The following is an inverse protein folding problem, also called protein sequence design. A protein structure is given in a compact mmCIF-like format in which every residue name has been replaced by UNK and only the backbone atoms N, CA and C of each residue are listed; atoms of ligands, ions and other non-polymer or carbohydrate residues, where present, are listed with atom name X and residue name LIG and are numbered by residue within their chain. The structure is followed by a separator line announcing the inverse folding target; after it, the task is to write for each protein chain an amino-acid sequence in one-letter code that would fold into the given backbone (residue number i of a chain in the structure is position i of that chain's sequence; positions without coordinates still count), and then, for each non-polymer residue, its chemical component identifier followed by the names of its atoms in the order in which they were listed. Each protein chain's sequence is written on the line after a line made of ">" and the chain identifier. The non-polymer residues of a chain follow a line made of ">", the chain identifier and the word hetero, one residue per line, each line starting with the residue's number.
data_IF_560416530912
#
_entry.id   IF_560416530912
#
_cell.length_a   1.000
_cell.length_b   1.000
_cell.length_c   1.000
_cell.angle_alpha   90.00
_cell.angle_beta   90.00
_cell.angle_gamma   90.00
#
_symmetry.space_group_name_H-M   'P 1'
#
loop_
_entity.id
_entity.type
_entity.pdbx_description
1 polymer ?
#
# COMPACT_ATOMS: atom_id res chain seq x y z
N UNK A 1 -23.69 21.87 22.68
CA UNK A 1 -22.39 21.59 22.23
C UNK A 1 -21.14 22.12 23.07
N UNK A 2 -20.34 21.12 23.58
CA UNK A 2 -19.03 21.31 24.34
C UNK A 2 -18.37 21.94 23.23
N UNK A 3 -17.85 23.61 23.60
CA UNK A 3 -17.26 24.21 23.30
C UNK A 3 -15.60 22.89 23.38
N UNK A 4 -14.76 22.66 22.50
CA UNK A 4 -13.80 21.83 22.51
C UNK A 4 -12.63 22.67 23.10
N UNK A 5 -12.42 22.34 24.04
CA UNK A 5 -11.79 22.92 25.30
C UNK A 5 -10.11 22.29 24.84
N UNK A 6 -9.26 22.11 24.30
CA UNK A 6 -8.21 21.36 23.71
C UNK A 6 -7.60 21.97 22.82
N UNK A 7 -6.42 20.76 22.22
CA UNK A 7 -5.65 20.38 20.94
C UNK A 7 -6.60 19.75 20.17
N UNK A 8 -6.61 19.72 19.03
CA UNK A 8 -7.54 18.76 17.84
C UNK A 8 -6.43 19.13 16.98
N UNK A 9 -6.85 18.05 15.70
CA UNK A 9 -6.54 17.74 14.49
C UNK A 9 -7.55 17.93 13.24
N UNK A 10 -8.41 18.72 13.08
CA UNK A 10 -8.91 18.85 11.92
C UNK A 10 -8.46 17.92 10.29
N UNK A 11 -9.33 17.41 9.98
CA UNK A 11 -8.76 16.35 8.84
C UNK A 11 -10.36 16.73 7.81
N UNK A 12 -9.80 17.92 6.65
CA UNK A 12 -10.10 18.10 5.54
C UNK A 12 -10.43 17.08 4.78
N UNK A 13 -11.47 16.54 4.32
CA UNK A 13 -11.83 15.68 3.36
C UNK A 13 -11.94 16.13 1.83
N UNK A 14 -12.52 17.27 1.32
CA UNK A 14 -12.24 17.79 0.28
C UNK A 14 -10.98 17.90 -0.20
N UNK A 15 -9.91 18.28 0.99
CA UNK A 15 -8.49 18.36 0.26
C UNK A 15 -8.07 16.98 0.78
N UNK A 16 -8.71 16.26 0.70
CA UNK A 16 -8.10 14.56 0.31
C UNK A 16 -8.97 14.15 -1.18
N UNK A 17 -10.36 14.51 -1.44
CA UNK A 17 -10.23 14.44 -2.79
C UNK A 17 -9.70 14.87 -3.68
N UNK A 18 -9.10 16.50 -3.61
CA UNK A 18 -8.00 16.83 -4.31
C UNK A 18 -7.16 16.49 -5.04
N UNK A 19 -6.46 15.67 -3.77
CA UNK A 19 -5.20 15.11 -3.79
C UNK A 19 -5.12 13.63 -4.74
N UNK A 20 -7.00 12.67 -4.13
CA UNK A 20 -6.90 11.73 -4.80
C UNK A 20 -7.24 11.75 -6.19
N UNK A 21 -7.47 12.82 -6.43
CA UNK A 21 -8.16 13.11 -8.03
C UNK A 21 -6.77 13.95 -8.66
N UNK A 22 -6.10 14.46 -8.34
CA UNK A 22 -4.55 15.05 -8.73
C UNK A 22 -3.91 13.70 -9.05
N UNK A 23 -3.42 12.77 -8.02
CA UNK A 23 -2.96 11.42 -8.51
C UNK A 23 -3.93 10.62 -9.74
N UNK A 24 -4.96 10.23 -9.74
CA UNK A 24 -5.62 10.09 -10.62
C UNK A 24 -5.50 10.86 -12.04
N UNK A 25 -5.21 12.21 -12.24
CA UNK A 25 -4.75 13.05 -13.35
C UNK A 25 -3.44 13.12 -14.04
N UNK A 26 -2.31 12.00 -13.01
CA UNK A 26 -1.20 12.11 -13.88
C UNK A 26 -0.98 10.38 -13.85
N UNK A 27 -1.69 9.58 -13.73
CA UNK A 27 -1.46 7.90 -14.42
C UNK A 27 -2.77 8.13 -15.56
N UNK A 28 -2.11 6.83 -16.25
CA UNK A 28 -2.71 6.10 -17.11
C UNK A 28 -4.57 6.07 -16.42
N UNK A 29 -5.60 5.93 -17.29
CA UNK A 29 -7.21 5.57 -16.94
C UNK A 29 -7.27 4.18 -16.38
N UNK A 30 -6.32 3.42 -17.20
CA UNK A 30 -6.42 2.19 -16.74
C UNK A 30 -5.63 1.56 -15.57
N UNK A 31 -4.54 2.47 -14.91
CA UNK A 31 -3.67 2.41 -13.63
C UNK A 31 -4.73 2.64 -12.51
N UNK A 32 -4.53 1.05 -12.06
CA UNK A 32 -5.51 1.62 -10.41
C UNK A 32 -4.89 2.37 -9.52
N UNK A 33 -5.37 2.45 -8.49
CA UNK A 33 -5.08 3.13 -7.39
C UNK A 33 -4.77 2.52 -6.31
N UNK A 34 -4.09 2.20 -5.19
CA UNK A 34 -3.89 1.59 -3.93
C UNK A 34 -3.90 2.59 -3.22
N UNK A 35 -4.67 2.84 -2.16
CA UNK A 35 -4.53 3.86 -0.89
C UNK A 35 -3.80 3.32 0.00
N UNK A 36 -2.88 4.11 0.35
CA UNK A 36 -2.05 3.19 1.68
C UNK A 36 -2.77 4.06 3.11
N UNK A 37 -3.44 3.54 3.80
CA UNK A 37 -3.99 3.69 5.18
C UNK A 37 -3.41 3.64 6.65
N UNK A 38 -1.83 3.10 6.38
CA UNK A 38 -1.55 2.49 7.50
C UNK A 38 -0.85 3.74 8.78
N UNK A 39 -1.14 3.17 9.81
CA UNK A 39 -0.52 3.96 10.89
C UNK A 39 -1.55 4.97 11.41
N UNK A 40 -2.60 4.57 11.54
CA UNK A 40 -3.82 5.41 12.15
C UNK A 40 -4.07 6.54 10.57
N UNK A 41 -3.80 5.77 9.32
CA UNK A 41 -4.06 6.87 8.13
C UNK A 41 -3.12 8.19 8.11
N UNK A 42 -2.09 7.72 8.62
CA UNK A 42 -1.22 9.03 8.61
C UNK A 42 -1.36 10.04 9.92
N UNK A 43 -2.12 9.43 10.65
CA UNK A 43 -2.46 10.14 12.19
C UNK A 43 -3.80 10.70 12.32
N UNK A 44 -4.74 10.18 11.33
CA UNK A 44 -5.98 10.45 11.44
C UNK A 44 -7.27 9.66 11.67
N UNK A 45 -8.04 9.35 10.97
CA UNK A 45 -8.83 8.27 11.30
C UNK A 45 -9.03 7.59 9.89
N UNK A 46 -8.57 6.31 9.73
CA UNK A 46 -8.73 4.77 9.54
C UNK A 46 -9.99 4.46 8.90
N UNK A 47 -10.86 4.45 9.55
CA UNK A 47 -12.22 4.43 9.20
C UNK A 47 -13.16 5.36 8.92
N UNK A 48 -12.81 6.51 8.54
CA UNK A 48 -13.31 7.92 7.76
C UNK A 48 -13.13 8.23 6.50
N UNK A 49 -11.39 7.74 6.57
CA UNK A 49 -10.65 8.51 5.56
C UNK A 49 -10.58 7.12 4.48
N UNK A 50 -10.94 5.61 4.77
CA UNK A 50 -11.29 4.61 3.72
C UNK A 50 -12.06 4.61 3.74
N UNK A 51 -13.61 4.81 4.12
CA UNK A 51 -14.67 4.76 3.79
C UNK A 51 -15.18 6.17 2.45
N UNK A 52 -14.11 7.30 3.25
CA UNK A 52 -14.33 8.84 1.79
C UNK A 52 -13.65 7.93 0.62
N UNK A 53 -12.80 7.49 0.84
CA UNK A 53 -12.02 7.00 -0.48
C UNK A 53 -12.67 5.80 -1.11
N UNK A 54 -13.45 4.67 -0.78
CA UNK A 54 -13.75 3.94 -0.98
C UNK A 54 -15.46 4.53 -1.76
N UNK A 55 -15.88 5.83 -1.56
CA UNK A 55 -16.80 6.64 -2.27
C UNK A 55 -16.41 6.89 -3.66
N UNK A 56 -15.21 7.38 -3.35
CA UNK A 56 -13.92 8.07 -4.66
C UNK A 56 -13.80 6.85 -5.71
N UNK A 57 -13.87 5.97 -5.71
CA UNK A 57 -13.87 4.62 -6.40
C UNK A 57 -12.36 4.19 -6.55
N UNK A 58 -12.03 3.99 -4.89
CA UNK A 58 -10.35 3.56 -4.79
C UNK A 58 -10.26 2.51 -5.25
N UNK A 59 -9.24 1.87 -6.21
CA UNK A 59 -9.37 0.39 -6.52
C UNK A 59 -8.93 -0.24 -5.12
N UNK A 60 -8.00 -0.60 -4.56
CA UNK A 60 -7.31 -1.47 -3.48
C UNK A 60 -6.99 0.00 -1.76
N UNK A 61 -7.51 -1.12 -0.71
CA UNK A 61 -5.91 -0.32 0.43
C UNK A 61 -5.44 -0.84 0.50
N UNK A 62 -3.97 -0.41 1.37
CA UNK A 62 -3.35 -1.10 2.08
C UNK A 62 -2.82 -0.89 3.49
N UNK A 63 -2.79 -1.52 4.03
CA UNK A 63 -1.97 -1.47 5.91
C UNK A 63 -1.11 -2.21 5.95
N UNK A 64 -0.17 -1.85 7.19
CA UNK A 64 0.84 -2.26 7.56
C UNK A 64 0.72 -3.27 8.28
N UNK A 65 -0.52 -3.93 9.17
CA UNK A 65 -0.65 -5.33 10.06
C UNK A 65 -2.20 -5.65 9.74
N UNK A 66 -2.12 -7.18 9.97
CA UNK A 66 -3.74 -7.57 10.11
C UNK A 66 -4.66 -6.73 11.16
N UNK A 67 -4.17 -6.26 12.10
CA UNK A 67 -4.95 -5.44 13.13
C UNK A 67 -5.70 -3.92 12.37
N UNK A 68 -4.76 -3.65 11.75
CA UNK A 68 -5.35 -2.50 10.87
C UNK A 68 -6.33 -2.67 10.02
N UNK A 69 -6.25 -3.47 8.87
CA UNK A 69 -7.33 -4.30 7.65
C UNK A 69 -8.32 -4.75 8.69
N UNK A 70 -7.81 -5.76 9.94
CA UNK A 70 -9.50 -6.13 10.56
C UNK A 70 -10.29 -4.74 10.84
N UNK A 71 -9.99 -3.69 11.36
CA UNK A 71 -10.54 -2.32 11.89
C UNK A 71 -11.22 -1.64 11.09
N UNK A 72 -10.80 -1.99 9.53
CA UNK A 72 -11.56 -1.56 8.05
C UNK A 72 -12.67 -2.03 8.02
N UNK A 73 -12.77 -3.64 8.13
CA UNK A 73 -13.44 -4.82 7.50
C UNK A 73 -14.81 -4.40 8.85
N UNK A 74 -13.94 -3.97 10.12
CA UNK A 74 -15.41 -3.81 11.09
C UNK A 74 -16.36 -2.14 10.57
N UNK A 75 -15.29 -1.88 9.82
CA UNK A 75 -15.86 -0.37 9.35
C UNK A 75 -16.62 -0.65 8.66
N UNK A 76 -17.26 -1.35 7.70
CA UNK A 76 -17.58 -1.86 6.77
C UNK A 76 -16.89 -1.87 5.13
N UNK A 77 -15.66 -1.25 4.80
CA UNK A 77 -14.42 -1.54 3.73
C UNK A 77 -15.16 -2.96 3.56
N UNK A 78 -15.60 -2.82 1.71
CA UNK A 78 -15.99 -3.95 1.04
C UNK A 78 -14.28 -3.82 -0.18
N UNK A 79 -13.72 -3.03 -0.22
CA UNK A 79 -12.71 -2.86 -1.32
C UNK A 79 -11.66 -3.75 -0.78
N UNK A 80 -10.67 -4.56 -1.53
CA UNK A 80 -9.29 -5.36 -0.96
C UNK A 80 -8.40 -4.67 -0.75
N UNK A 81 -8.28 -5.37 0.29
CA UNK A 81 -7.06 -5.05 1.46
C UNK A 81 -5.71 -5.76 1.64
N UNK A 82 -4.94 -5.07 0.87
CA UNK A 82 -3.60 -5.22 1.33
C UNK A 82 -2.97 -5.59 2.87
N UNK A 83 -2.24 -6.22 2.85
CA UNK A 83 -1.30 -6.31 4.50
C UNK A 83 -0.15 -6.32 4.17
N UNK A 84 0.67 -5.18 4.39
CA UNK A 84 2.52 -5.63 3.64
C UNK A 84 2.93 -5.81 4.65
N UNK A 85 2.30 -6.16 6.20
CA UNK A 85 3.41 -7.06 6.39
C UNK A 85 2.63 -8.18 7.55
N UNK A 86 1.95 -9.36 6.94
CA UNK A 86 1.43 -9.99 7.76
C UNK A 86 2.47 -11.16 8.66
N UNK A 87 2.00 -11.21 9.72
CA UNK A 87 2.89 -11.74 10.99
C UNK A 87 2.12 -13.48 11.19
N UNK A 88 3.19 -14.00 11.51
CA UNK A 88 2.82 -15.58 11.44
C UNK A 88 1.49 -15.98 12.50
N UNK A 89 1.88 -15.33 13.65
CA UNK A 89 0.49 -15.53 14.28
C UNK A 89 -1.09 -15.21 13.97
N UNK A 90 -0.75 -14.22 12.66
CA UNK A 90 -2.31 -13.40 12.26
C UNK A 90 -2.44 -14.02 11.20
N UNK A 91 -1.92 -15.35 10.19
CA UNK A 91 -2.13 -15.91 9.03
C UNK A 91 -3.62 -16.56 8.87
N UNK A 92 -3.99 -16.76 9.60
CA UNK A 92 -5.43 -17.33 10.05
C UNK A 92 -6.67 -16.22 9.95
N UNK A 93 -6.50 -15.23 11.01
CA UNK A 93 -7.57 -13.98 10.80
C UNK A 93 -6.94 -13.12 9.47
N UNK A 94 -5.78 -13.26 8.58
CA UNK A 94 -6.03 -12.84 7.29
C UNK A 94 -7.01 -13.63 6.50
N UNK A 95 -7.32 -14.80 6.43
CA UNK A 95 -8.38 -15.75 6.02
C UNK A 95 -9.46 -15.22 6.23
N UNK A 96 -9.95 -15.36 7.55
CA UNK A 96 -11.57 -15.41 8.00
C UNK A 96 -11.61 -13.28 7.74
N UNK A 97 -10.62 -12.97 7.35
CA UNK A 97 -11.33 -11.43 7.15
C UNK A 97 -11.39 -11.04 5.63
N UNK A 98 -10.78 -11.93 4.77
CA UNK A 98 -11.04 -11.42 3.37
C UNK A 98 -9.88 -10.74 3.14
N UNK A 99 -7.96 -10.87 3.49
CA UNK A 99 -7.52 -9.76 3.50
C UNK A 99 -6.82 -10.15 2.36
N UNK A 100 -5.89 -9.94 1.63
CA UNK A 100 -4.71 -10.04 1.11
C UNK A 100 -3.40 -10.04 1.67
N UNK A 101 -2.77 -11.10 2.02
CA UNK A 101 -1.20 -11.29 2.52
C UNK A 101 -0.37 -10.79 1.68
N UNK A 102 0.45 -10.14 2.01
CA UNK A 102 1.96 -9.79 1.02
C UNK A 102 3.41 -11.17 1.48
N UNK A 103 3.36 -12.17 0.50
CA UNK A 103 4.03 -13.00 1.10
C UNK A 103 5.72 -12.47 0.44
N UNK A 104 6.82 -12.42 1.21
CA UNK A 104 8.03 -11.71 1.58
C UNK A 104 9.43 -12.91 2.16
N UNK A 105 8.91 -13.86 2.15
CA UNK A 105 9.69 -14.92 2.72
C UNK A 105 9.39 -15.97 2.60
N UNK A 106 10.25 -17.08 2.44
CA UNK A 106 9.81 -18.94 2.66
C UNK A 106 8.72 -19.13 3.64
N UNK A 107 9.74 -18.71 4.95
CA UNK A 107 9.05 -18.83 6.00
C UNK A 107 7.23 -18.62 6.36
N UNK A 108 6.93 -17.21 5.56
CA UNK A 108 5.76 -16.79 5.63
C UNK A 108 4.58 -17.53 4.53
N UNK A 109 5.48 -18.09 3.35
CA UNK A 109 4.83 -18.61 2.34
C UNK A 109 4.53 -20.07 2.97
N UNK A 110 5.44 -20.76 3.43
CA UNK A 110 4.88 -21.92 3.91
C UNK A 110 3.81 -22.37 4.91
N UNK A 111 4.68 -21.29 5.93
CA UNK A 111 2.78 -21.69 7.12
C UNK A 111 1.89 -20.65 6.60
N UNK A 112 1.35 -20.29 5.53
CA UNK A 112 0.36 -19.88 4.56
C UNK A 112 -0.29 -21.02 3.84
N UNK A 113 0.72 -21.64 3.18
CA UNK A 113 0.26 -22.71 2.54
C UNK A 113 -0.45 -23.95 3.12
N UNK A 114 0.29 -23.98 4.72
CA UNK A 114 -0.13 -25.34 5.73
C UNK A 114 -1.73 -24.36 5.94
N UNK A 115 -1.76 -23.59 6.83
CA UNK A 115 -3.05 -22.85 7.18
C UNK A 115 -4.30 -23.03 5.90
N UNK A 116 -3.72 -22.34 4.66
CA UNK A 116 -4.52 -23.23 3.38
C UNK A 116 -5.02 -24.77 3.00
N UNK A 117 -4.60 -25.19 3.11
CA UNK A 117 -4.66 -27.16 3.23
C UNK A 117 -5.32 -27.29 4.33
N UNK A 118 -4.74 -27.13 5.72
CA UNK A 118 -5.91 -27.26 7.03
C UNK A 118 -7.34 -26.60 6.59
N UNK A 119 -7.54 -25.60 6.12
CA UNK A 119 -8.55 -24.83 5.72
C UNK A 119 -9.41 -25.79 4.25
N UNK A 120 -8.75 -26.01 3.79
CA UNK A 120 -9.20 -26.65 2.19
C UNK A 120 -9.47 -25.07 1.49
N UNK A 121 -8.35 -24.36 1.64
CA UNK A 121 -8.82 -23.19 1.01
C UNK A 121 -7.62 -23.39 -0.36
N UNK A 122 -8.36 -22.99 -1.81
CA UNK A 122 -7.69 -23.14 -3.05
C UNK A 122 -7.22 -21.48 -3.57
N UNK A 123 -6.70 -21.27 -4.32
CA UNK A 123 -6.46 -20.32 -5.21
C UNK A 123 -6.98 -18.97 -4.38
N UNK A 124 -5.83 -19.02 -3.28
CA UNK A 124 -5.91 -18.06 -2.48
C UNK A 124 -4.93 -16.40 -3.25
N UNK A 125 -6.30 -15.69 -3.15
CA UNK A 125 -5.03 -13.97 -3.77
C UNK A 125 -3.72 -13.97 -2.60
N UNK A 126 -3.00 -13.40 -3.39
CA UNK A 126 -1.68 -12.68 -2.50
C UNK A 126 -1.02 -11.88 -3.39
N UNK A 127 -0.55 -11.36 -2.46
CA UNK A 127 0.86 -10.71 -3.37
C UNK A 127 1.97 -10.72 -3.28
N UNK A 128 3.16 -10.93 -3.56
CA UNK A 128 4.69 -11.55 -3.88
C UNK A 128 5.27 -10.05 -3.73
N UNK A 129 5.82 -10.02 -2.28
CA UNK A 129 7.20 -8.45 -2.68
C UNK A 129 8.77 -9.18 -3.03
N UNK A 130 8.77 -8.00 -4.43
CA UNK A 130 10.52 -8.86 -4.63
C UNK A 130 11.01 -7.45 -3.95
N UNK A 131 12.49 -8.30 -3.41
CA UNK A 131 13.51 -7.25 -2.60
C UNK A 131 14.10 -6.40 -4.15
N UNK A 132 14.38 -5.01 -4.65
CA UNK A 132 14.79 -4.46 -5.87
C UNK A 132 16.27 -3.71 -5.33
N UNK A 133 16.29 -3.53 -4.04
CA UNK A 133 17.40 -2.77 -3.14
C UNK A 133 16.93 -1.90 -1.82
N UNK A 134 15.78 -2.19 -1.54
CA UNK A 134 15.32 -1.44 -0.41
C UNK A 134 15.56 -2.05 0.78
N UNK A 135 16.02 -3.60 0.47
CA UNK A 135 16.33 -4.38 1.70
C UNK A 135 16.45 -4.60 3.25
N UNK A 136 14.86 -4.42 2.93
CA UNK A 136 13.78 -4.38 4.31
C UNK A 136 13.10 -5.62 4.19
N UNK A 137 12.52 -6.27 3.53
CA UNK A 137 11.82 -7.46 3.04
C UNK A 137 11.64 -7.88 1.81
N UNK A 138 11.09 -8.83 1.49
CA UNK A 138 10.99 -9.41 0.05
C UNK A 138 11.81 -10.28 -0.62
N UNK A 139 11.55 -11.55 -1.51
CA UNK A 139 12.32 -12.21 -2.31
C UNK A 139 13.41 -11.49 -3.01
N UNK A 140 14.73 -12.10 -3.02
CA UNK A 140 15.73 -11.54 -4.19
C UNK A 140 15.85 -12.11 -5.57
N UNK A 141 15.54 -11.63 -6.23
CA UNK A 141 15.96 -12.02 -7.41
C UNK A 141 16.58 -13.30 -7.69
N UNK A 142 17.40 -13.69 -7.13
CA UNK A 142 17.81 -15.26 -7.15
C UNK A 142 16.85 -16.34 -6.76
N UNK A 143 15.92 -16.09 -5.75
CA UNK A 143 14.98 -16.96 -4.98
C UNK A 143 13.60 -17.05 -5.59
N UNK A 144 13.58 -16.46 -6.98
CA UNK A 144 12.34 -16.41 -7.42
C UNK A 144 12.42 -17.92 -8.42
N UNK A 145 12.89 -18.44 -8.78
CA UNK A 145 12.78 -19.83 -9.30
C UNK A 145 11.89 -20.46 -8.48
N UNK A 146 12.63 -20.88 -7.42
CA UNK A 146 12.13 -21.90 -6.40
C UNK A 146 10.78 -21.48 -5.98
N UNK A 147 10.90 -19.85 -5.12
CA UNK A 147 9.30 -19.33 -5.25
C UNK A 147 8.38 -19.81 -6.11
N UNK A 148 8.67 -19.81 -7.48
CA UNK A 148 7.49 -20.14 -8.39
C UNK A 148 7.67 -21.76 -8.13
N UNK A 149 8.63 -22.61 -8.13
CA UNK A 149 8.28 -23.60 -8.03
C UNK A 149 7.33 -24.43 -6.82
N UNK A 150 8.03 -23.70 -5.76
CA UNK A 150 7.18 -23.95 -4.22
C UNK A 150 5.77 -23.62 -4.43
N UNK A 151 5.30 -22.55 -5.12
CA UNK A 151 4.01 -22.36 -5.15
C UNK A 151 3.33 -23.00 -6.09
N UNK A 152 4.01 -23.24 -7.58
CA UNK A 152 3.21 -24.01 -8.58
C UNK A 152 3.12 -26.19 -8.07
N UNK A 153 3.55 -26.37 -6.81
CA UNK A 153 3.66 -28.02 -6.05
C UNK A 153 2.04 -27.78 -5.84
N UNK A 154 1.22 -26.97 -5.86
CA UNK A 154 -0.08 -26.53 -5.28
C UNK A 154 -0.81 -26.14 -5.61
N UNK A 155 -2.39 -26.20 -5.58
CA UNK A 155 -3.59 -24.92 -5.89
C UNK A 155 -3.66 -24.44 -4.80
N UNK A 156 -3.07 -24.09 -3.54
CA UNK A 156 -3.57 -23.28 -2.45
C UNK A 156 -3.45 -21.84 -2.64
N UNK A 157 -2.47 -21.32 -3.47
CA UNK A 157 -2.32 -19.45 -3.72
C UNK A 157 -2.09 -19.45 -5.14
N UNK A 158 -2.95 -18.43 -5.08
CA UNK A 158 -2.99 -17.65 -6.41
C UNK A 158 -1.88 -16.45 -6.42
N UNK A 159 -1.29 -16.10 -7.17
CA UNK A 159 -0.03 -15.07 -7.06
C UNK A 159 -1.83 -13.71 -8.18
N UNK A 160 -1.88 -12.78 -6.94
CA UNK A 160 -2.97 -12.12 -7.87
C UNK A 160 -1.83 -10.65 -7.43
N UNK A 161 -1.24 -10.48 -7.09
CA UNK A 161 0.12 -9.05 -7.16
C UNK A 161 1.06 -9.08 -7.42
N UNK A 162 2.08 -8.61 -7.99
CA UNK A 162 3.62 -8.28 -7.67
C UNK A 162 4.40 -7.18 -7.09
N UNK A 163 4.67 -6.93 -6.72
CA UNK A 163 5.33 -5.63 -6.24
C UNK A 163 6.85 -4.95 -5.46
N UNK A 164 7.56 -4.10 -5.89
CA UNK A 164 8.48 -3.91 -4.96
C UNK A 164 8.35 -2.86 -4.23
N UNK A 165 9.28 -1.64 -3.58
CA UNK A 165 9.45 -0.24 -3.19
C UNK A 165 10.21 0.42 -3.69
N UNK A 166 10.24 1.14 -3.98
CA UNK A 166 11.54 2.34 -4.32
C UNK A 166 11.71 3.12 -3.06
N UNK A 167 12.95 2.95 -2.84
CA UNK A 167 13.91 3.66 -2.23
C UNK A 167 14.21 5.51 -1.94
N UNK A 168 14.14 5.83 -2.97
CA UNK A 168 15.00 6.89 -3.15
C UNK A 168 14.23 7.54 -4.21
N UNK A 169 12.90 7.53 -4.54
CA UNK A 169 12.08 7.89 -5.57
C UNK A 169 12.11 9.56 -5.05
N UNK A 170 12.34 9.94 -4.45
CA UNK A 170 11.89 11.81 -4.56
C UNK A 170 13.75 12.46 -4.27
N UNK A 171 14.73 11.74 -4.18
CA UNK A 171 16.43 12.30 -4.38
C UNK A 171 16.98 12.04 -6.04
N UNK A 172 16.97 13.21 -6.12
CA UNK A 172 17.47 13.28 -7.65
C UNK A 172 18.91 12.73 -7.76
N UNK A 173 19.66 13.07 -6.54
CA UNK A 173 21.04 12.36 -6.45
C UNK A 173 21.10 10.25 -6.96
N UNK A 174 20.03 10.22 -6.15
CA UNK A 174 19.48 8.91 -6.45
C UNK A 174 19.36 8.38 -7.58
N UNK A 175 18.89 9.42 -8.92
CA UNK A 175 17.60 8.71 -9.96
C UNK A 175 18.60 7.06 -10.48
N UNK A 176 19.88 7.21 -11.01
CA UNK A 176 20.37 6.11 -11.66
C UNK A 176 20.18 4.84 -10.48
N UNK A 177 20.19 5.03 -9.00
CA UNK A 177 19.95 3.89 -8.06
C UNK A 177 18.68 3.19 -8.20
N UNK A 178 17.71 4.54 -8.22
CA UNK A 178 15.89 3.93 -8.99
C UNK A 178 15.54 3.57 -10.07
N UNK A 179 16.20 3.96 -10.96
CA UNK A 179 16.19 3.40 -12.50
C UNK A 179 16.80 2.15 -12.16
N UNK A 180 17.86 1.45 -11.38
CA UNK A 180 18.61 0.21 -11.24
C UNK A 180 16.97 -0.48 -10.48
N UNK A 181 16.73 -0.08 -9.55
CA UNK A 181 15.80 -0.78 -9.07
C UNK A 181 14.27 -1.02 -10.07
N UNK A 182 14.04 -0.18 -10.33
CA UNK A 182 12.69 -0.14 -11.52
C UNK A 182 13.43 -1.45 -12.70
N UNK A 183 14.31 -1.31 -13.28
CA UNK A 183 15.03 -2.61 -14.13
C UNK A 183 15.15 -3.89 -13.64
N UNK A 184 15.51 -3.84 -12.27
CA UNK A 184 15.60 -5.05 -11.78
C UNK A 184 13.77 -5.67 -12.10
N UNK A 185 13.27 -4.95 -10.84
CA UNK A 185 11.86 -5.33 -10.90
C UNK A 185 11.36 -5.51 -11.97
N UNK A 186 11.48 -4.95 -12.96
CA UNK A 186 10.94 -5.28 -14.55
C UNK A 186 11.44 -6.61 -14.94
N UNK A 187 12.79 -6.78 -14.37
CA UNK A 187 13.56 -8.56 -15.03
C UNK A 187 12.59 -9.37 -14.26
N UNK A 188 12.51 -9.44 -12.80
CA UNK A 188 11.73 -10.31 -11.88
C UNK A 188 10.43 -10.55 -12.36
N UNK A 189 9.78 -9.48 -12.77
CA UNK A 189 8.14 -9.67 -12.70
C UNK A 189 7.88 -9.92 -13.89
N UNK A 190 8.89 -10.32 -15.06
CA UNK A 190 8.97 -10.65 -16.73
C UNK A 190 9.43 -12.18 -16.62
N UNK A 191 9.79 -12.26 -15.51
CA UNK A 191 10.26 -14.18 -14.92
C UNK A 191 9.10 -14.85 -14.59
N UNK A 192 8.27 -14.17 -13.45
CA UNK A 192 7.42 -14.44 -12.49
C UNK A 192 6.35 -14.90 -13.81
N UNK A 193 5.87 -13.98 -14.98
CA UNK A 193 4.63 -13.69 -15.50
C UNK A 193 4.59 -15.19 -16.83
N UNK A 194 5.97 -15.31 -17.04
CA UNK A 194 6.03 -16.85 -17.79
C UNK A 194 5.80 -18.00 -17.16
N UNK A 195 6.24 -17.90 -16.06
CA UNK A 195 5.96 -19.28 -15.52
C UNK A 195 4.36 -19.35 -14.14
N UNK A 196 3.53 -18.46 -14.41
CA UNK A 196 2.42 -18.13 -13.85
C UNK A 196 1.12 -18.78 -14.81
N UNK A 197 0.08 -19.01 -14.42
CA UNK A 197 -0.99 -19.15 -15.89
C UNK A 197 -1.84 -17.56 -15.75
N UNK A 198 -1.88 -16.75 -14.30
CA UNK A 198 -2.83 -15.39 -14.40
C UNK A 198 -1.54 -14.13 -14.54
N UNK A 199 -1.92 -13.63 -15.17
CA UNK A 199 -1.55 -11.67 -15.15
C UNK A 199 -1.39 -11.44 -13.75
N UNK A 200 -0.92 -11.22 -13.00
CA UNK A 200 -0.72 -10.37 -11.67
C UNK A 200 -0.89 -9.33 -12.01
N UNK A 201 -1.32 -8.27 -11.03
CA UNK A 201 -1.10 -6.93 -11.05
C UNK A 201 -0.07 -6.71 -10.37
N UNK A 202 0.35 -5.73 -11.39
CA UNK A 202 2.37 -5.23 -11.04
C UNK A 202 2.30 -3.91 -10.67
N UNK A 203 2.70 -3.38 -9.20
CA UNK A 203 3.00 -2.28 -9.17
C UNK A 203 4.12 -2.03 -8.46
N UNK A 204 4.83 -0.98 -8.54
CA UNK A 204 6.03 -0.18 -7.65
C UNK A 204 6.29 0.79 -7.12
N UNK A 205 5.25 1.96 -7.86
CA UNK A 205 5.66 3.27 -7.16
C UNK A 205 4.75 3.70 -5.80
N UNK A 206 5.65 4.44 -5.10
CA UNK A 206 5.09 4.54 -4.37
C UNK A 206 4.53 6.27 -4.23
N UNK A 207 4.01 7.23 -3.60
CA UNK A 207 3.86 8.64 -4.04
C UNK A 207 4.68 9.43 -4.53
N UNK A 208 6.22 9.55 -3.98
CA UNK A 208 7.06 10.36 -4.95
C UNK A 208 7.14 9.53 -6.07
N UNK A 209 7.38 7.90 -6.29
CA UNK A 209 7.78 6.86 -7.72
C UNK A 209 6.08 7.44 -8.73
N UNK A 210 5.28 7.88 -8.41
CA UNK A 210 3.90 8.79 -8.81
C UNK A 210 4.39 9.71 -9.25
N UNK A 211 5.09 10.58 -9.12
CA UNK A 211 5.39 12.25 -9.41
C UNK A 211 6.12 11.97 -10.39
N UNK A 212 7.82 11.10 -9.76
CA UNK A 212 8.92 11.58 -10.46
C UNK A 212 9.29 10.22 -12.16
N UNK A 213 8.40 9.57 -11.79
CA UNK A 213 8.81 7.85 -12.71
C UNK A 213 7.54 7.44 -13.17
N UNK A 214 7.22 8.09 -14.18
CA UNK A 214 5.61 7.70 -14.99
C UNK A 214 5.81 6.10 -15.41
N UNK A 215 6.93 5.97 -16.26
CA UNK A 215 7.31 5.32 -16.94
C UNK A 215 7.15 3.78 -15.66
N UNK A 216 7.05 4.37 -14.84
CA UNK A 216 7.43 2.79 -13.19
C UNK A 216 5.74 2.57 -13.15
N UNK A 217 4.79 3.51 -13.48
CA UNK A 217 3.40 3.25 -12.63
C UNK A 217 2.92 1.76 -12.85
N UNK A 218 3.07 1.11 -13.65
CA UNK A 218 2.29 -0.34 -14.32
C UNK A 218 0.59 -0.61 -14.28
N UNK A 219 0.40 -1.64 -13.80
CA UNK A 219 -1.16 -1.88 -13.61
C UNK A 219 -1.22 -1.15 -12.09
N UNK A 220 -0.94 -0.91 -11.24
CA UNK A 220 -1.39 -0.16 -9.82
C UNK A 220 0.12 0.93 -9.42
N UNK A 221 -0.41 1.89 -8.86
CA UNK A 221 0.02 2.83 -7.95
C UNK A 221 -0.14 2.72 -6.21
N UNK A 222 0.71 2.98 -5.65
CA UNK A 222 0.18 3.01 -4.30
C UNK A 222 0.47 4.26 -3.71
N UNK A 223 -0.34 5.13 -3.40
CA UNK A 223 -0.49 6.57 -3.55
C UNK A 223 -0.54 6.12 -1.40
N UNK A 224 0.41 6.57 -1.02
CA UNK A 224 0.15 6.88 0.98
C UNK A 224 0.10 8.31 1.07
N UNK A 225 1.85 9.09 1.26
CA UNK A 225 1.64 10.38 2.23
C UNK A 225 0.81 11.50 1.22
N UNK A 226 1.02 11.25 -0.38
CA UNK A 226 0.62 12.04 -1.21
C UNK A 226 -1.14 12.08 -1.00
N UNK A 227 -1.92 11.12 -0.64
CA UNK A 227 -2.96 11.25 -0.49
C UNK A 227 -3.34 12.45 0.74
N UNK A 228 -2.65 12.27 1.97
CA UNK A 228 -2.43 13.90 2.92
C UNK A 228 -1.91 14.89 2.51
N UNK A 229 -1.43 15.33 1.73
CA UNK A 229 -1.14 16.57 0.99
C UNK A 229 0.42 17.14 1.17
N UNK A 230 1.41 15.45 1.08
CA UNK A 230 2.82 15.61 1.11
C UNK A 230 3.36 15.06 0.20
N UNK A 231 4.53 15.55 -0.49
CA UNK A 231 5.28 15.32 -1.34
C UNK A 231 6.69 15.71 -1.18
N UNK A 232 7.41 15.01 -1.45
CA UNK A 232 9.11 15.34 -1.31
C UNK A 232 9.67 15.72 -3.02
N UNK A 233 9.15 17.17 -3.27
CA UNK A 233 9.33 17.08 -4.86
C UNK A 233 10.38 17.57 -5.70
N UNK A 234 10.56 16.77 -6.79
CA UNK A 234 12.06 17.44 -7.20
C UNK A 234 11.41 18.34 -8.59
N UNK A 235 10.08 18.54 -8.49
CA UNK A 235 9.45 20.14 -9.08
C UNK A 235 8.59 21.03 -8.78
N UNK A 236 8.88 22.23 -8.38
CA UNK A 236 7.96 23.27 -7.74
C UNK A 236 6.04 23.41 -7.69
N UNK A 237 5.82 22.05 -8.13
CA UNK A 237 4.64 21.93 -7.99
C UNK A 237 3.55 22.18 -7.10
N UNK A 238 3.28 22.88 -6.37
CA UNK A 238 2.02 23.04 -5.11
C UNK A 238 0.77 22.16 -5.48
N UNK A 239 0.42 21.45 -6.14
CA UNK A 239 -0.79 20.48 -6.50
C UNK A 239 -1.26 19.70 -5.51
N UNK A 240 -0.48 19.80 -4.32
CA UNK A 240 -0.90 18.62 -3.19
C UNK A 240 -1.54 19.51 -1.75
N UNK A 241 -2.51 19.60 -1.18
CA UNK A 241 -2.83 20.34 -0.32
C UNK A 241 -3.37 19.38 0.98
N UNK A 242 -2.41 20.09 2.02
CA UNK A 242 -2.76 19.14 3.27
C UNK A 242 -3.73 18.52 3.59
N UNK A 243 -4.57 17.58 4.19
CA UNK A 243 -5.33 17.27 4.50
C UNK A 243 -6.13 17.33 6.25
N UNK A 244 -4.33 17.29 6.94
CA UNK A 244 -4.61 17.54 8.40
C UNK A 244 -3.85 18.82 8.93
N UNK A 245 -4.97 19.15 9.78
CA UNK A 245 -4.57 21.08 10.18
C UNK A 245 -4.71 20.87 12.02
N UNK A 246 -3.72 20.91 12.91
CA UNK A 246 -2.95 21.27 13.99
C UNK A 246 -4.21 22.39 14.53
N UNK A 247 -5.18 22.37 15.14
CA UNK A 247 -5.51 23.55 16.13
C UNK A 247 -5.17 23.72 17.61
N UNK A 248 -4.45 25.01 18.13
CA UNK A 248 -4.69 24.91 19.43
C UNK A 248 -5.92 25.69 19.98
N UNK A 249 -6.78 25.64 20.63
CA UNK A 249 -7.50 27.02 21.25
C UNK A 249 -6.40 27.70 22.49
N UNK A 250 -6.44 28.81 22.09
CA UNK A 250 -5.94 30.05 23.09
C UNK A 250 -7.06 30.12 24.20
N UNK A 251 -6.26 29.99 25.23
CA UNK A 251 -7.09 30.17 26.69
C UNK A 251 -6.85 31.55 26.58
N UNK A 252 -7.88 32.55 26.99
CA UNK A 252 -7.66 34.07 27.24
C UNK A 252 -6.65 33.79 28.56
N UNK A 253 -5.97 34.93 27.87
CA UNK A 253 -5.18 35.17 29.30
C UNK A 253 -5.79 35.92 30.92
N UNK A 254 -6.70 35.80 31.51
CA UNK A 254 -8.01 35.92 32.16
C UNK A 254 -7.50 34.64 33.23
N UNK A 255 -7.27 33.91 32.88
CA UNK A 255 -6.71 32.56 33.67
C UNK A 255 -5.25 32.72 34.67
N UNK A 256 -4.65 34.00 34.24
CA UNK A 256 -3.35 33.99 35.02
C UNK A 256 -3.45 35.31 35.93
N UNK A 257 -4.08 35.52 36.28
CA UNK A 257 -4.64 36.76 37.41
C UNK A 257 -4.81 36.44 38.77
#
# INVERSE_FOLDING_TARGET
>A
MSKNQGTFIEVNLNSLQHNFNFIKSIISERTKVLAVVKAYAYGTEPSKIASFLEKLKVDYFAVAYTSEAVKLRQAGIKKPILVFHPQPENLSTIIKHSLIPTLYCFKILELFKEILSTKKNKNYPVHLKINTGLNRIGFNSKEISELIDSINQDNFIKIDGVYSHLSSSEDKLEFDFTQKQISLFKKSVTKIIKNISDKPIVHLCNTSGIINFPEAHFDMVRCGIGLYGFSNKLTKNKSLIPVGQFKVFNFPNSFYK
#
